data_IF_655239075223
#
_entry.id   IF_655239075223
#
_cell.length_a   1.000
_cell.length_b   1.000
_cell.length_c   1.000
_cell.angle_alpha   90.00
_cell.angle_beta   90.00
_cell.angle_gamma   90.00
#
_symmetry.space_group_name_H-M   'P 1'
#
loop_
_entity.id
_entity.type
_entity.pdbx_description
1 polymer ?
#
# COMPACT_ATOMS: atom_id res chain seq x y z
N UNK A 1 10.98 -20.41 -21.06
CA UNK A 1 9.34 -20.68 -19.67
C UNK A 1 9.23 -19.63 -19.71
N UNK A 2 7.80 -19.55 -19.76
CA UNK A 2 7.13 -18.47 -20.03
C UNK A 2 6.06 -17.60 -18.20
N UNK A 3 7.57 -16.78 -18.05
CA UNK A 3 7.36 -15.53 -16.67
C UNK A 3 5.52 -15.85 -16.34
N UNK A 4 5.17 -16.17 -15.35
CA UNK A 4 3.96 -16.32 -14.59
C UNK A 4 3.46 -14.88 -13.78
N UNK A 5 4.94 -13.75 -13.78
CA UNK A 5 4.41 -12.66 -12.83
C UNK A 5 5.58 -11.70 -14.02
N UNK A 6 5.21 -11.00 -14.91
CA UNK A 6 5.66 -10.22 -15.74
C UNK A 6 5.39 -9.09 -15.36
N UNK A 7 5.74 -7.83 -15.02
CA UNK A 7 5.16 -6.30 -14.69
C UNK A 7 5.63 -5.91 -16.37
N UNK A 8 4.19 -5.17 -15.97
CA UNK A 8 3.91 -4.42 -17.66
C UNK A 8 5.22 -3.28 -17.23
N UNK A 9 5.92 -2.64 -18.36
CA UNK A 9 6.69 -1.61 -18.34
C UNK A 9 6.43 -0.68 -19.37
N UNK A 10 5.52 0.53 -18.75
CA UNK A 10 5.10 1.44 -20.36
C UNK A 10 6.60 2.04 -20.76
N UNK A 11 6.07 2.30 -22.38
CA UNK A 11 6.77 2.89 -22.71
C UNK A 11 6.98 4.73 -22.74
N UNK A 12 8.76 5.13 -22.80
CA UNK A 12 8.67 6.31 -22.11
C UNK A 12 8.91 6.68 -20.85
N UNK A 13 8.95 5.40 -20.20
CA UNK A 13 9.12 6.30 -18.61
C UNK A 13 9.82 6.84 -18.42
N UNK A 14 11.71 6.18 -19.05
CA UNK A 14 12.42 6.76 -18.39
C UNK A 14 13.04 8.37 -18.25
N UNK A 15 12.41 8.96 -19.12
CA UNK A 15 12.27 10.62 -19.28
C UNK A 15 11.63 11.15 -17.67
N UNK A 16 10.53 10.41 -17.39
CA UNK A 16 9.84 10.93 -15.95
C UNK A 16 10.90 10.51 -14.88
N UNK A 17 10.90 9.48 -14.57
CA UNK A 17 12.39 8.94 -13.60
C UNK A 17 13.40 9.40 -13.68
N UNK A 18 14.04 9.68 -14.90
CA UNK A 18 15.18 10.50 -14.61
C UNK A 18 15.70 12.00 -13.79
N UNK A 19 14.42 12.79 -14.35
CA UNK A 19 13.56 13.72 -14.00
C UNK A 19 13.53 13.86 -12.14
N UNK A 20 13.25 12.84 -11.60
CA UNK A 20 12.69 12.35 -10.41
C UNK A 20 14.05 12.21 -9.91
N UNK A 21 14.66 11.26 -9.90
CA UNK A 21 16.09 10.87 -9.35
C UNK A 21 17.19 11.88 -9.83
N UNK A 22 17.15 12.80 -10.61
CA UNK A 22 18.11 14.37 -10.80
C UNK A 22 17.69 15.37 -9.86
N UNK A 23 16.16 15.25 -9.65
CA UNK A 23 15.35 16.59 -8.71
C UNK A 23 15.97 16.90 -7.04
N UNK A 24 16.33 15.77 -6.50
CA UNK A 24 16.96 15.30 -5.07
C UNK A 24 15.99 15.22 -4.42
N UNK A 25 14.69 14.95 -4.57
CA UNK A 25 13.37 14.91 -4.16
C UNK A 25 12.86 13.74 -4.67
N UNK A 26 13.21 12.18 -3.72
CA UNK A 26 12.93 11.05 -3.73
C UNK A 26 12.43 10.52 -3.09
N UNK A 27 11.84 11.60 -1.89
CA UNK A 27 10.62 10.68 -0.53
C UNK A 27 9.33 11.00 -1.36
N UNK A 28 7.95 11.03 -0.51
CA UNK A 28 7.39 11.17 -0.76
C UNK A 28 6.84 12.99 -0.72
N UNK A 29 6.49 13.32 -1.64
CA UNK A 29 6.33 14.94 -2.48
C UNK A 29 5.05 14.52 -3.39
N UNK A 30 5.94 15.20 -4.59
CA UNK A 30 4.63 15.99 -5.86
C UNK A 30 4.09 15.02 -6.23
N UNK A 31 4.86 14.16 -7.04
CA UNK A 31 4.35 12.69 -8.03
C UNK A 31 3.65 11.50 -6.88
N UNK A 32 3.92 11.67 -5.14
CA UNK A 32 3.25 10.96 -4.72
C UNK A 32 2.01 11.82 -4.56
N UNK A 33 1.65 12.53 -4.00
CA UNK A 33 0.30 13.10 -3.81
C UNK A 33 -0.55 13.67 -5.24
N UNK A 34 0.14 13.19 -6.00
CA UNK A 34 -0.47 13.74 -7.88
C UNK A 34 -0.81 12.43 -7.55
N UNK A 35 -0.53 10.84 -7.96
CA UNK A 35 -0.58 9.22 -7.38
C UNK A 35 -1.67 9.11 -6.64
N UNK A 36 -2.25 9.74 -5.40
CA UNK A 36 -2.78 9.39 -4.27
C UNK A 36 -4.41 10.03 -5.03
N UNK A 37 -4.37 11.61 -5.08
CA UNK A 37 -5.09 12.05 -6.21
C UNK A 37 -5.92 11.17 -7.27
N UNK A 38 -4.90 11.14 -8.26
CA UNK A 38 -5.57 10.03 -9.16
C UNK A 38 -6.04 8.91 -8.75
N UNK A 39 -5.76 7.90 -7.67
CA UNK A 39 -6.27 7.11 -6.76
C UNK A 39 -7.41 7.22 -6.17
N UNK A 40 -7.54 8.20 -5.38
CA UNK A 40 -8.74 8.51 -4.80
C UNK A 40 -9.89 8.96 -5.98
N UNK A 41 -9.73 9.50 -7.06
CA UNK A 41 -10.69 9.70 -8.02
C UNK A 41 -10.97 8.19 -9.17
N UNK A 42 -9.95 7.34 -8.87
CA UNK A 42 -10.40 6.20 -9.95
C UNK A 42 -11.70 5.26 -8.71
N UNK A 43 -11.06 5.41 -7.27
CA UNK A 43 -11.57 4.49 -6.61
C UNK A 43 -13.02 5.22 -5.95
N UNK A 44 -13.15 6.34 -6.23
CA UNK A 44 -14.27 7.46 -6.08
C UNK A 44 -14.43 7.92 -4.32
N UNK A 45 -13.22 7.40 -4.00
CA UNK A 45 -12.92 7.84 -2.19
C UNK A 45 -12.55 8.93 -1.96
N UNK A 46 -13.05 10.43 -1.92
CA UNK A 46 -11.91 11.50 -0.92
C UNK A 46 -11.34 11.06 0.01
N UNK A 47 -11.36 10.22 0.81
CA UNK A 47 -10.73 10.08 2.04
C UNK A 47 -9.19 8.83 1.68
N UNK A 48 -9.07 8.51 0.64
CA UNK A 48 -8.07 7.31 0.27
C UNK A 48 -6.33 8.14 0.53
N UNK A 49 -5.55 7.56 1.14
CA UNK A 49 -4.69 7.83 1.42
C UNK A 49 -3.38 6.79 1.26
N UNK A 50 -2.27 7.09 0.56
CA UNK A 50 -1.06 6.23 -0.33
C UNK A 50 -0.50 5.74 1.07
N UNK A 51 0.54 4.64 1.24
CA UNK A 51 1.52 4.39 1.60
C UNK A 51 2.55 3.17 1.30
N UNK A 52 3.18 2.88 1.96
CA UNK A 52 4.43 2.03 1.24
C UNK A 52 4.54 0.73 0.83
N UNK A 53 3.48 0.08 2.25
CA UNK A 53 2.88 -1.37 1.67
C UNK A 53 1.79 -1.99 2.05
N UNK A 54 0.86 -3.21 2.12
CA UNK A 54 -0.38 -3.82 2.62
C UNK A 54 -0.29 -3.67 3.92
N UNK A 55 0.93 -4.26 4.56
CA UNK A 55 1.09 -4.19 5.83
C UNK A 55 1.50 -3.18 6.64
N UNK A 56 2.27 -2.04 6.13
CA UNK A 56 1.87 -0.84 6.87
C UNK A 56 0.67 -0.32 7.16
N UNK A 57 -0.07 -0.63 5.71
CA UNK A 57 -1.72 -0.10 5.92
C UNK A 57 -2.50 -0.63 7.12
N UNK A 58 -2.43 -2.20 7.25
CA UNK A 58 -3.15 -2.71 8.14
C UNK A 58 -2.37 -2.56 9.54
N UNK A 59 -0.73 -2.17 10.04
CA UNK A 59 -0.71 -1.72 11.03
C UNK A 59 -1.05 -0.46 11.77
N UNK A 60 -1.39 0.49 10.51
CA UNK A 60 -1.99 1.87 11.06
C UNK A 60 -3.75 1.81 10.99
N UNK A 61 -4.33 0.59 10.51
CA UNK A 61 -5.62 0.72 10.48
C UNK A 61 -5.88 0.06 11.80
N UNK A 62 -5.36 -1.27 11.93
CA UNK A 62 -5.16 -1.82 13.32
C UNK A 62 -5.25 -0.84 14.59
N UNK A 63 -4.12 0.33 14.48
CA UNK A 63 -3.42 0.46 15.60
C UNK A 63 -4.66 2.26 15.57
N UNK A 64 -5.66 2.50 13.97
CA UNK A 64 -6.16 3.86 14.31
C UNK A 64 -7.50 3.13 14.88
N UNK A 65 -7.98 1.83 14.77
CA UNK A 65 -9.43 0.72 15.39
C UNK A 65 -9.34 0.89 17.04
N UNK A 66 -8.23 0.81 18.10
CA UNK A 66 -7.98 0.81 19.19
C UNK A 66 -8.06 -0.28 19.32
N UNK A 67 -7.82 -1.42 18.73
CA UNK A 67 -7.76 -3.10 18.81
C UNK A 67 -6.66 -3.47 20.01
N UNK A 68 -7.18 -3.90 21.32
CA UNK A 68 -6.08 -4.41 22.34
C UNK A 68 -5.94 -5.97 21.82
N UNK A 69 -4.47 -5.75 23.20
CA UNK A 69 -4.30 -7.91 22.36
C UNK A 69 -5.48 -8.50 23.54
N UNK A 70 -5.69 -9.75 22.43
CA UNK A 70 -7.05 -10.88 22.93
C UNK A 70 -8.22 -10.07 21.89
N UNK A 71 -8.19 -8.85 21.40
CA UNK A 71 -9.42 -8.72 20.43
C UNK A 71 -9.65 -9.53 19.35
N UNK A 72 -11.19 -9.69 18.93
CA UNK A 72 -10.91 -10.87 18.06
C UNK A 72 -11.73 -10.29 16.59
N UNK A 73 -10.97 -10.83 15.54
CA UNK A 73 -10.83 -10.82 14.39
C UNK A 73 -11.73 -11.58 13.02
N UNK A 74 -12.69 -11.21 12.41
CA UNK A 74 -13.43 -12.35 11.35
C UNK A 74 -12.51 -12.18 10.65
N UNK A 75 -11.63 -13.42 10.51
CA UNK A 75 -11.19 -13.12 9.17
C UNK A 75 -10.88 -14.21 7.68
N UNK A 76 -10.58 -14.73 6.47
CA UNK A 76 -11.43 -15.73 5.73
C UNK A 76 -9.74 -16.58 5.94
N UNK A 77 -10.03 -18.06 6.29
CA UNK A 77 -8.90 -19.09 5.99
C UNK A 77 -8.58 -19.38 4.83
N UNK A 78 -8.61 -18.89 3.87
CA UNK A 78 -7.92 -18.84 2.21
C UNK A 78 -8.08 -17.24 2.30
N UNK A 79 -6.46 -16.99 2.62
CA UNK A 79 -6.16 -15.34 2.74
C UNK A 79 -4.43 -15.71 2.20
N UNK A 80 -4.26 -14.88 1.74
CA UNK A 80 -2.46 -14.43 1.75
C UNK A 80 -1.93 -14.42 3.14
N UNK A 81 -0.48 -14.65 3.44
CA UNK A 81 -0.31 -14.40 4.57
C UNK A 81 0.20 -13.01 4.92
N UNK A 82 0.41 -11.99 4.16
CA UNK A 82 0.67 -11.04 4.35
C UNK A 82 -1.17 -10.24 4.73
N UNK A 83 -2.29 -10.62 4.92
CA UNK A 83 -3.45 -10.27 5.20
C UNK A 83 -3.77 -10.57 6.69
N UNK A 84 -3.31 -11.93 7.69
CA UNK A 84 -3.46 -12.37 8.49
C UNK A 84 -1.86 -11.98 9.51
N UNK A 85 -1.12 -11.74 8.89
CA UNK A 85 0.07 -11.83 9.57
C UNK A 85 -0.13 -10.33 10.92
N UNK A 86 -0.59 -9.52 10.22
CA UNK A 86 -0.74 -8.40 11.18
C UNK A 86 -1.55 -8.30 12.63
N UNK A 87 -2.52 -9.28 12.62
CA UNK A 87 -3.33 -9.68 13.98
C UNK A 87 -2.20 -9.93 14.78
N UNK A 88 -1.72 -11.22 14.21
CA UNK A 88 -0.11 -12.19 15.11
C UNK A 88 0.34 -11.07 15.44
N UNK A 89 1.27 -10.02 14.67
CA UNK A 89 1.65 -9.25 15.51
C UNK A 89 1.12 -8.18 16.69
N UNK A 90 -0.07 -7.70 16.19
CA UNK A 90 -0.74 -7.15 17.56
C UNK A 90 -1.62 -8.34 18.61
N UNK A 91 -1.13 -9.41 18.74
CA UNK A 91 -2.09 -10.25 19.79
C UNK A 91 -3.25 -10.47 19.46
N UNK A 92 -3.97 -10.15 18.40
CA UNK A 92 -5.10 -10.37 17.94
C UNK A 92 -5.77 -11.72 17.44
N UNK A 93 -6.69 -11.95 17.86
CA UNK A 93 -7.33 -13.53 18.12
C UNK A 93 -8.51 -13.88 16.69
#
# INVERSE_FOLDING_TARGET
>A
MIPIFKPYMPEGIMSGIEKILYSGNLAFGKYGKLFEQQLSEYIGNDMTMTVSSYNHAMMIVLSTLGLEPGDEVIASPVSCLASNQPFAIKNLK
#
